data_IF_953650560758
#
_entry.id   IF_953650560758
#
_cell.length_a   1.000
_cell.length_b   1.000
_cell.length_c   1.000
_cell.angle_alpha   90.00
_cell.angle_beta   90.00
_cell.angle_gamma   90.00
#
_symmetry.space_group_name_H-M   'P 1'
#
loop_
_entity.id
_entity.type
_entity.pdbx_description
1 polymer ?
#
# COMPACT_ATOMS: atom_id res chain seq x y z
N UNK A 1 7.63 -11.78 12.63
CA UNK A 1 7.61 -10.89 11.12
C UNK A 1 8.78 -10.14 11.01
N UNK A 2 8.69 -10.43 10.07
CA UNK A 2 10.06 -9.35 8.85
C UNK A 2 9.62 -8.61 8.11
N UNK A 3 10.20 -7.41 7.52
CA UNK A 3 9.78 -6.34 6.66
C UNK A 3 8.93 -6.64 5.71
N UNK A 4 8.60 -6.10 5.19
CA UNK A 4 8.16 -5.89 3.55
C UNK A 4 8.10 -4.98 3.08
N UNK A 5 7.53 -5.04 1.40
CA UNK A 5 7.86 -3.75 0.95
C UNK A 5 6.40 -3.42 0.49
N UNK A 6 5.94 -2.09 0.14
CA UNK A 6 4.85 -1.68 -0.72
C UNK A 6 5.11 -1.36 -1.72
N UNK A 7 4.96 -1.20 -2.75
CA UNK A 7 5.18 -0.90 -4.30
C UNK A 7 3.77 -0.19 -4.82
N UNK A 8 4.15 0.92 -5.50
CA UNK A 8 2.85 1.29 -6.63
C UNK A 8 3.25 0.88 -8.06
N UNK A 9 2.51 0.70 -8.61
CA UNK A 9 2.85 0.41 -10.73
C UNK A 9 1.58 0.77 -11.11
N UNK A 10 1.78 1.18 -12.47
CA UNK A 10 0.41 1.80 -13.40
C UNK A 10 0.36 0.75 -14.24
N UNK A 11 -0.98 0.40 -14.36
CA UNK A 11 -0.96 -0.62 -15.56
C UNK A 11 -1.20 -0.09 -16.53
N UNK A 12 -1.94 -0.83 -18.05
CA UNK A 12 -1.57 -0.77 -19.38
C UNK A 12 -1.76 0.61 -19.38
N UNK A 13 -1.60 1.62 -20.78
CA UNK A 13 -1.79 2.66 -21.23
C UNK A 13 -3.65 3.22 -21.29
N UNK A 14 -3.94 2.07 -21.54
CA UNK A 14 -5.53 2.16 -22.11
C UNK A 14 -6.61 2.16 -21.27
N UNK A 15 -6.21 1.51 -19.76
CA UNK A 15 -7.12 2.39 -18.83
C UNK A 15 -5.78 2.43 -17.33
N UNK A 16 -5.44 3.54 -17.58
CA UNK A 16 -4.18 3.62 -16.29
C UNK A 16 -5.01 3.73 -14.82
N UNK A 17 -4.80 2.47 -14.08
CA UNK A 17 -4.93 2.03 -12.72
C UNK A 17 -3.96 2.44 -11.98
N UNK A 18 -3.89 2.14 -11.02
CA UNK A 18 -2.31 1.98 -9.93
C UNK A 18 -2.45 0.96 -9.16
N UNK A 19 -1.96 -0.59 -9.40
CA UNK A 19 -1.69 -1.68 -8.28
C UNK A 19 -1.01 -1.37 -7.23
N UNK A 20 -1.33 -1.87 -5.93
CA UNK A 20 -0.57 -2.14 -4.56
C UNK A 20 -0.06 -3.06 -4.80
N UNK A 21 1.26 -3.04 -4.52
CA UNK A 21 1.79 -4.81 -4.45
C UNK A 21 2.74 -5.06 -2.92
N UNK A 22 2.04 -5.87 -2.36
CA UNK A 22 3.23 -6.21 -1.25
C UNK A 22 3.82 -7.00 -1.18
N UNK A 23 5.08 -7.18 -1.20
CA UNK A 23 6.19 -8.08 -0.96
C UNK A 23 6.88 -8.26 -0.19
N UNK A 24 7.00 -9.79 0.54
CA UNK A 24 7.89 -10.12 1.42
C UNK A 24 8.71 -11.32 0.90
N UNK A 25 9.65 -11.48 1.40
CA UNK A 25 10.32 -13.17 1.10
C UNK A 25 10.27 -14.27 2.56
N UNK A 26 9.01 -13.23 3.02
CA UNK A 26 9.12 -14.15 5.05
C UNK A 26 7.86 -14.77 4.36
N UNK A 27 7.53 -16.19 4.70
CA UNK A 27 6.21 -16.57 4.54
C UNK A 27 5.29 -16.62 5.82
N UNK A 28 6.03 -16.21 6.70
CA UNK A 28 5.26 -16.10 7.98
C UNK A 28 4.60 -14.66 7.94
N UNK A 29 5.33 -13.47 7.37
CA UNK A 29 4.44 -12.68 7.45
C UNK A 29 3.64 -12.63 5.67
N UNK A 30 3.97 -13.22 5.18
CA UNK A 30 2.83 -13.25 3.89
C UNK A 30 1.55 -13.70 4.52
N UNK A 31 1.54 -14.80 5.04
CA UNK A 31 0.49 -15.42 5.81
C UNK A 31 -0.15 -14.43 6.62
N UNK A 32 0.26 -13.74 7.42
CA UNK A 32 -0.06 -12.51 8.74
C UNK A 32 -0.57 -11.70 7.57
N UNK A 33 -0.24 -11.39 6.62
CA UNK A 33 -0.71 -10.41 6.12
C UNK A 33 -2.00 -10.30 4.89
N UNK A 34 -2.15 -11.75 4.68
CA UNK A 34 -2.72 -12.04 3.96
C UNK A 34 -4.42 -12.68 5.04
N UNK A 35 -4.03 -13.01 6.10
CA UNK A 35 -4.88 -13.19 7.26
C UNK A 35 -5.81 -12.40 7.16
N UNK A 36 -5.16 -10.68 7.25
CA UNK A 36 -6.19 -9.63 7.54
C UNK A 36 -7.30 -9.31 6.68
N UNK A 37 -8.31 -9.47 6.57
CA UNK A 37 -9.41 -9.59 6.13
C UNK A 37 -9.50 -8.06 5.60
N UNK A 38 -9.56 -7.15 5.87
CA UNK A 38 -9.64 -6.00 5.49
C UNK A 38 -8.42 -4.85 6.13
N UNK A 39 -7.77 -4.28 5.47
CA UNK A 39 -6.52 -3.64 5.34
C UNK A 39 -6.92 -1.83 5.26
N UNK A 40 -6.50 -1.00 5.93
CA UNK A 40 -6.86 0.25 5.76
C UNK A 40 -4.94 0.95 5.40
N UNK A 41 -5.00 1.63 3.89
CA UNK A 41 -4.14 1.93 3.44
C UNK A 41 -4.03 3.47 3.17
N UNK A 42 -3.25 4.67 3.89
CA UNK A 42 -3.07 5.79 4.18
C UNK A 42 -1.86 6.53 3.89
N UNK A 43 -2.11 7.10 2.77
CA UNK A 43 -0.91 8.36 1.96
C UNK A 43 -1.16 9.43 2.96
N UNK A 44 -0.65 9.87 3.57
CA UNK A 44 -0.55 11.47 4.26
C UNK A 44 0.33 12.18 3.26
N UNK A 45 -0.39 13.62 3.76
CA UNK A 45 0.44 14.82 2.86
C UNK A 45 1.82 14.96 2.79
N UNK A 46 2.56 14.83 3.57
CA UNK A 46 4.27 14.98 4.11
C UNK A 46 4.52 13.14 4.26
N UNK A 47 6.13 13.57 4.39
CA UNK A 47 6.72 12.02 4.78
C UNK A 47 7.02 12.21 6.04
N UNK A 48 6.49 12.75 7.32
CA UNK A 48 6.73 12.97 8.58
C UNK A 48 6.51 11.79 9.25
N UNK A 49 7.73 10.98 9.82
CA UNK A 49 7.24 9.73 10.71
C UNK A 49 6.67 9.99 11.96
N UNK A 50 8.01 10.99 11.81
CA UNK A 50 7.65 11.57 13.43
C UNK A 50 6.22 12.37 14.07
N UNK A 51 5.63 12.88 13.45
CA UNK A 51 4.18 12.89 13.38
C UNK A 51 2.36 11.88 13.20
N UNK A 52 2.78 11.72 14.74
CA UNK A 52 1.66 10.42 14.60
C UNK A 52 -0.02 11.24 14.63
N UNK A 53 0.06 12.55 14.03
CA UNK A 53 -0.99 13.60 14.06
C UNK A 53 -1.68 13.20 13.35
N UNK A 54 -3.28 12.75 13.88
CA UNK A 54 -4.76 11.79 13.38
C UNK A 54 -4.97 13.16 12.78
N UNK A 55 -4.66 14.78 12.70
CA UNK A 55 -5.59 15.79 12.69
C UNK A 55 -5.65 16.48 11.08
N UNK A 56 -4.83 15.71 10.73
CA UNK A 56 -4.59 16.39 8.83
C UNK A 56 -5.73 14.84 8.07
N UNK A 57 -6.10 15.39 7.19
CA UNK A 57 -6.96 14.25 5.99
C UNK A 57 -5.83 13.67 5.46
N UNK A 58 -5.85 12.32 5.42
CA UNK A 58 -4.76 11.88 4.08
C UNK A 58 -5.05 12.67 3.11
N UNK A 59 -3.94 11.94 2.04
CA UNK A 59 -3.99 12.91 0.27
C UNK A 59 -4.86 11.32 -0.10
N UNK A 60 -4.54 10.39 0.47
CA UNK A 60 -5.60 8.97 -0.62
C UNK A 60 -5.61 8.59 0.75
N UNK A 61 -6.56 7.43 0.53
CA UNK A 61 -7.47 6.90 1.69
C UNK A 61 -8.23 5.51 0.93
N UNK A 62 -7.55 3.87 1.48
CA UNK A 62 -7.62 3.01 0.67
C UNK A 62 -8.26 1.91 1.51
N UNK A 63 -9.35 1.47 1.47
CA UNK A 63 -9.74 0.19 1.87
C UNK A 63 -9.27 -0.34 1.21
N UNK A 64 -8.27 -1.89 1.60
CA UNK A 64 -8.17 -2.57 0.41
C UNK A 64 -8.97 -4.37 1.44
N UNK A 65 -9.31 -5.25 0.64
CA UNK A 65 -9.57 -6.13 1.03
C UNK A 65 -8.65 -7.33 0.46
N UNK A 66 -7.93 -8.14 1.42
CA UNK A 66 -7.09 -8.95 1.16
C UNK A 66 -7.52 -10.44 0.48
N UNK A 67 -8.78 -11.05 1.19
CA UNK A 67 -9.64 -11.91 0.92
C UNK A 67 -9.66 -11.92 -0.68
N UNK A 68 -9.60 -10.38 -1.99
CA UNK A 68 -9.75 -10.38 -3.18
C UNK A 68 -8.57 -10.30 -3.75
N UNK A 69 -7.27 -10.89 -3.38
CA UNK A 69 -6.54 -11.16 -3.41
C UNK A 69 -6.42 -11.45 -5.41
N UNK A 70 -6.45 -11.26 -6.27
CA UNK A 70 -6.14 -11.58 -7.97
C UNK A 70 -5.32 -12.83 -8.42
N UNK A 71 -4.82 -12.78 -7.17
CA UNK A 71 -3.31 -13.70 -7.25
C UNK A 71 -2.94 -15.21 -8.80
N UNK A 72 -4.04 -14.87 -9.36
CA UNK A 72 -3.71 -16.03 -10.56
C UNK A 72 -2.82 -15.76 -11.12
N UNK A 73 -2.35 -14.58 -11.09
CA UNK A 73 -1.00 -14.35 -12.48
C UNK A 73 0.06 -13.80 -12.60
N UNK A 74 0.34 -13.34 -10.75
CA UNK A 74 1.76 -13.16 -10.44
C UNK A 74 3.14 -13.87 -10.33
N UNK A 75 4.27 -13.64 -11.30
CA UNK A 75 5.23 -14.50 -11.53
C UNK A 75 5.77 -14.78 -9.59
N UNK A 76 5.47 -13.74 -8.95
CA UNK A 76 6.13 -14.29 -7.61
C UNK A 76 5.02 -14.65 -6.54
N UNK A 77 5.01 -15.88 -5.93
CA UNK A 77 4.13 -16.82 -5.22
C UNK A 77 4.05 -15.81 -3.62
N UNK A 78 5.10 -15.07 -2.99
CA UNK A 78 4.71 -14.18 -1.98
C UNK A 78 4.69 -12.76 -2.22
N UNK A 79 3.97 -12.59 -3.50
CA UNK A 79 3.11 -11.42 -3.39
C UNK A 79 1.58 -11.34 -3.17
N UNK A 80 1.43 -10.01 -2.86
CA UNK A 80 -0.13 -9.49 -2.48
C UNK A 80 -0.38 -8.39 -3.18
N UNK A 81 -1.62 -8.30 -4.45
CA UNK A 81 -1.44 -7.49 -5.47
C UNK A 81 -2.97 -6.89 -5.51
N UNK A 82 -3.32 -5.39 -5.44
CA UNK A 82 -4.44 -5.28 -5.65
C UNK A 82 -4.95 -3.99 -6.72
N UNK A 83 -5.82 -3.89 -7.70
CA UNK A 83 -5.74 -2.75 -7.88
C UNK A 83 -6.83 -1.55 -7.22
N UNK A 84 -6.44 -0.57 -7.28
CA UNK A 84 -6.72 0.65 -6.37
C UNK A 84 -7.85 1.20 -6.98
N UNK A 85 -8.72 1.91 -6.42
CA UNK A 85 -10.09 2.50 -6.71
C UNK A 85 -9.77 3.67 -7.92
N UNK A 86 -8.62 4.31 -7.48
CA UNK A 86 -8.00 5.41 -8.60
C UNK A 86 -6.62 5.62 -8.28
N UNK A 87 -6.42 6.17 -9.93
CA UNK A 87 -4.79 6.25 -9.84
C UNK A 87 -3.89 7.56 -9.23
N UNK A 88 -2.59 6.84 -8.76
CA UNK A 88 -1.97 7.77 -8.51
C UNK A 88 -1.32 7.97 -9.27
N UNK A 89 -0.55 9.60 -8.73
CA UNK A 89 0.31 10.21 -8.98
C UNK A 89 1.31 9.59 -8.99
N UNK A 90 2.50 8.94 -9.28
CA UNK A 90 3.48 8.57 -9.47
C UNK A 90 4.58 8.99 -8.91
N UNK A 91 4.66 10.50 -9.16
CA UNK A 91 5.88 11.22 -9.42
C UNK A 91 5.56 12.17 -7.50
N UNK A 92 6.34 13.34 -7.86
CA UNK A 92 6.77 14.41 -7.12
C UNK A 92 6.12 15.83 -7.40
N UNK A 93 4.37 15.65 -6.74
CA UNK A 93 3.60 17.21 -7.04
C UNK A 93 2.67 16.90 -6.07
N UNK A 94 1.62 18.24 -5.96
CA UNK A 94 0.83 18.30 -4.80
C UNK A 94 0.35 17.05 -4.96
N UNK A 95 -0.08 16.37 -5.86
CA UNK A 95 -0.95 14.98 -5.66
C UNK A 95 -0.21 13.77 -6.07
N UNK A 96 1.35 13.81 -5.80
CA UNK A 96 2.17 13.18 -6.61
C UNK A 96 2.31 11.90 -5.09
N UNK A 97 3.10 10.97 -4.97
CA UNK A 97 3.02 10.13 -3.60
C UNK A 97 4.40 9.91 -3.27
N UNK A 98 5.73 10.47 -3.86
CA UNK A 98 6.77 10.39 -3.63
C UNK A 98 7.35 11.01 -2.70
N UNK A 99 7.51 10.33 -1.47
CA UNK A 99 8.04 11.47 -0.16
C UNK A 99 7.26 11.55 0.77
N UNK A 100 6.25 10.56 0.29
CA UNK A 100 5.03 10.82 0.92
C UNK A 100 4.82 9.61 2.56
N UNK A 101 4.59 9.90 3.85
CA UNK A 101 4.31 9.04 4.36
C UNK A 101 2.95 7.61 3.97
N UNK A 102 3.34 6.54 4.05
CA UNK A 102 2.42 5.55 3.51
C UNK A 102 2.51 4.45 4.96
N UNK A 103 1.21 4.25 5.67
CA UNK A 103 0.39 3.62 6.82
C UNK A 103 -0.51 2.76 6.45
N UNK A 104 -0.18 1.52 6.89
CA UNK A 104 -1.05 0.38 6.57
C UNK A 104 -1.57 -0.60 7.83
N UNK A 105 -3.09 -0.30 7.97
CA UNK A 105 -3.50 -1.07 9.27
C UNK A 105 -4.31 -1.99 9.07
N UNK A 106 -4.74 -3.16 9.90
CA UNK A 106 -5.80 -3.54 10.11
C UNK A 106 -7.21 -2.84 10.22
N UNK A 107 -8.41 -3.58 9.67
CA UNK A 107 -9.66 -2.05 9.38
C UNK A 107 -9.78 -2.31 11.57
N UNK A 108 -9.69 -1.12 12.07
CA UNK A 108 -10.03 -0.96 13.05
C UNK A 108 -9.24 -1.72 14.31
N UNK A 109 -8.04 -2.16 13.99
CA UNK A 109 -7.01 -3.21 14.74
C UNK A 109 -5.28 -2.10 14.70
N UNK A 110 -4.70 -3.36 14.59
CA UNK A 110 -3.05 -2.78 14.59
C UNK A 110 -2.46 -2.38 13.01
N UNK A 111 -1.64 -1.34 13.54
CA UNK A 111 -0.67 -0.77 12.52
C UNK A 111 0.15 -1.97 11.78
N UNK A 112 -0.14 -2.40 10.52
CA UNK A 112 0.84 -3.21 9.73
C UNK A 112 2.38 -3.35 9.52
N UNK A 113 2.20 -1.65 8.86
CA UNK A 113 3.51 -1.14 8.49
C UNK A 113 3.43 -0.02 8.25
N UNK A 114 4.41 1.52 8.53
CA UNK A 114 4.53 2.41 7.70
C UNK A 114 6.09 2.40 7.33
N UNK A 115 5.87 3.43 6.09
CA UNK A 115 7.22 4.04 5.64
C UNK A 115 6.88 5.21 5.03
N UNK A 116 7.96 5.30 4.25
CA UNK A 116 7.86 6.68 3.15
C UNK A 116 8.28 6.18 2.07
N UNK A 117 7.19 6.86 0.90
CA UNK A 117 7.27 6.26 -0.21
C UNK A 117 8.53 6.82 -1.08
N UNK A 118 9.43 6.05 -1.57
CA UNK A 118 10.76 6.48 -2.41
C UNK A 118 10.19 5.74 -3.76
N UNK A 119 11.24 6.27 -4.64
CA UNK A 119 11.41 5.86 -6.11
C UNK A 119 12.00 4.76 -6.11
N UNK A 120 11.82 3.56 -7.26
CA UNK A 120 12.21 2.46 -7.16
C UNK A 120 12.28 2.30 -8.24
#
# INVERSE_FOLDING_TARGET
>A
MSSYSLFFRNTDETTPKTRAIFRTEDKETYQALRGCQNVDMRIEKYGDLSTTTQSISPLYQFRLNMGQDKNHKTANPMEIEFELPERLDLGVSDMGVIGRQVTVREQGGSILGIGVVGYN
#
